data_IF_658879663598
#
_entry.id   IF_658879663598
#
_cell.length_a   1.000
_cell.length_b   1.000
_cell.length_c   1.000
_cell.angle_alpha   90.00
_cell.angle_beta   90.00
_cell.angle_gamma   90.00
#
_symmetry.space_group_name_H-M   'P 1'
#
loop_
_entity.id
_entity.type
_entity.pdbx_description
1 polymer ?
#
# COMPACT_ATOMS: atom_id res chain seq x y z
N UNK A 1 -23.69 -23.58 10.32
CA UNK A 1 -23.89 -22.43 9.28
C UNK A 1 -21.95 -22.18 9.28
N UNK A 2 -21.86 -22.64 7.78
CA UNK A 2 -20.40 -22.28 6.91
C UNK A 2 -20.18 -20.96 6.93
N UNK A 3 -19.43 -20.35 8.36
CA UNK A 3 -18.76 -18.85 7.82
C UNK A 3 -18.03 -18.92 6.28
N UNK A 4 -18.46 -18.12 5.29
CA UNK A 4 -17.60 -17.72 4.32
C UNK A 4 -16.26 -17.38 4.41
N UNK A 5 -15.39 -18.66 4.45
CA UNK A 5 -13.86 -18.19 4.45
C UNK A 5 -13.90 -18.17 2.90
N UNK A 6 -13.20 -17.12 3.10
CA UNK A 6 -12.79 -16.42 1.25
C UNK A 6 -11.41 -17.20 1.21
N UNK A 7 -11.40 -18.04 -0.18
CA UNK A 7 -10.56 -18.50 -0.63
C UNK A 7 -9.19 -18.03 -0.31
N UNK A 8 -8.25 -17.01 0.18
CA UNK A 8 -7.30 -16.94 0.47
C UNK A 8 -7.09 -17.05 2.15
N UNK A 9 -8.06 -17.25 2.88
CA UNK A 9 -7.43 -17.54 4.53
C UNK A 9 -7.05 -18.98 5.12
N UNK A 10 -6.72 -19.02 3.68
CA UNK A 10 -5.73 -20.92 4.18
C UNK A 10 -4.46 -20.56 3.80
N UNK A 11 -4.08 -20.93 5.13
CA UNK A 11 -2.57 -21.10 4.96
C UNK A 11 -2.09 -21.22 6.57
N UNK A 12 -0.77 -20.36 6.56
CA UNK A 12 0.12 -20.54 7.62
C UNK A 12 -0.03 -18.80 8.05
N UNK A 13 0.24 -18.33 9.46
CA UNK A 13 0.54 -17.13 10.18
C UNK A 13 2.00 -16.50 9.42
N UNK A 14 2.38 -15.56 9.34
CA UNK A 14 3.53 -14.70 9.26
C UNK A 14 4.74 -15.85 10.27
N UNK A 15 4.19 -15.61 11.65
CA UNK A 15 5.44 -15.69 12.59
C UNK A 15 5.61 -17.75 12.26
N UNK A 16 4.42 -18.43 12.34
CA UNK A 16 4.15 -20.03 11.94
C UNK A 16 4.84 -20.45 10.99
N UNK A 17 5.49 -19.50 9.89
CA UNK A 17 6.72 -19.22 8.63
C UNK A 17 7.76 -19.28 8.88
N UNK A 18 7.92 -17.64 9.95
CA UNK A 18 9.84 -17.51 10.16
C UNK A 18 9.80 -18.41 11.29
N UNK A 19 9.56 -18.93 12.12
CA UNK A 19 9.77 -19.52 13.26
C UNK A 19 10.40 -21.00 12.58
N UNK A 20 10.13 -21.48 11.13
CA UNK A 20 10.54 -22.56 10.71
C UNK A 20 12.10 -22.16 9.90
N UNK A 21 12.37 -20.88 9.97
CA UNK A 21 13.64 -20.65 9.06
C UNK A 21 14.43 -20.30 9.96
N UNK A 22 16.21 -20.76 9.33
CA UNK A 22 16.93 -19.71 10.61
C UNK A 22 17.33 -19.05 9.99
N UNK A 23 17.52 -18.33 11.23
CA UNK A 23 17.44 -16.90 11.75
C UNK A 23 16.12 -15.79 11.58
N UNK A 24 14.84 -16.79 12.04
CA UNK A 24 13.57 -15.95 11.46
C UNK A 24 13.05 -15.55 10.39
N UNK A 25 14.11 -16.09 9.00
CA UNK A 25 13.83 -15.92 7.72
C UNK A 25 14.26 -14.33 7.46
N UNK A 26 14.91 -13.78 8.03
CA UNK A 26 15.68 -12.49 7.71
C UNK A 26 16.35 -12.44 6.56
N UNK A 27 16.03 -11.79 5.53
CA UNK A 27 16.42 -11.38 3.91
C UNK A 27 15.50 -11.99 3.20
N UNK A 28 14.25 -13.12 3.53
CA UNK A 28 13.52 -13.83 2.87
C UNK A 28 12.43 -13.13 2.63
N UNK A 29 11.90 -13.25 1.35
CA UNK A 29 10.27 -12.91 0.58
C UNK A 29 8.85 -13.51 1.49
N UNK A 30 8.43 -12.42 1.43
CA UNK A 30 7.17 -13.25 2.18
C UNK A 30 6.02 -12.44 1.43
N UNK A 31 4.81 -13.23 0.95
CA UNK A 31 3.63 -12.98 0.13
C UNK A 31 2.60 -13.19 0.92
N UNK A 32 1.42 -12.62 -0.03
CA UNK A 32 -0.01 -12.67 1.06
C UNK A 32 -0.53 -13.71 -0.43
N UNK A 33 -1.56 -14.88 0.00
CA UNK A 33 -2.17 -14.97 -1.15
C UNK A 33 -3.54 -13.89 -1.72
N UNK A 34 -4.24 -12.85 -0.73
CA UNK A 34 -4.91 -12.49 -1.51
C UNK A 34 -3.97 -11.50 -2.08
N UNK A 35 -3.04 -10.72 -1.87
CA UNK A 35 -2.49 -10.01 -2.86
C UNK A 35 -1.91 -10.84 -4.29
N UNK A 36 -1.70 -11.85 -4.43
CA UNK A 36 -1.92 -12.81 -5.71
C UNK A 36 -3.12 -12.43 -6.11
N UNK A 37 -4.16 -13.15 -5.57
CA UNK A 37 -5.67 -13.32 -5.81
C UNK A 37 -6.24 -11.95 -6.33
N UNK A 38 -5.90 -10.31 -5.86
CA UNK A 38 -6.24 -9.51 -6.16
C UNK A 38 -5.58 -8.71 -7.59
N UNK A 39 -4.28 -8.97 -7.57
CA UNK A 39 -3.61 -8.53 -8.45
C UNK A 39 -2.40 -9.63 -8.80
N UNK A 40 -2.65 -10.49 -9.76
CA UNK A 40 -2.14 -11.38 -10.53
C UNK A 40 -0.32 -10.60 -11.17
N UNK A 41 -1.12 -9.87 -12.00
CA UNK A 41 -0.23 -9.44 -13.07
C UNK A 41 1.01 -8.61 -12.24
N UNK A 42 0.88 -7.98 -10.92
CA UNK A 42 1.37 -6.95 -10.24
C UNK A 42 1.84 -7.83 -8.82
N UNK A 43 3.44 -8.31 -8.95
CA UNK A 43 4.05 -8.54 -7.77
C UNK A 43 3.93 -8.00 -6.57
N UNK A 44 3.41 -8.24 -4.90
CA UNK A 44 3.44 -7.29 -3.92
C UNK A 44 4.13 -8.84 -2.50
N UNK A 45 4.89 -8.11 -2.32
CA UNK A 45 5.89 -8.85 -1.18
C UNK A 45 6.67 -7.60 0.06
N UNK A 46 6.46 -8.77 0.95
CA UNK A 46 7.78 -8.24 1.95
C UNK A 46 8.83 -8.89 1.87
N UNK A 47 10.24 -8.06 2.02
CA UNK A 47 11.52 -8.65 2.17
C UNK A 47 11.78 -8.79 3.71
N UNK A 48 11.95 -9.53 4.45
CA UNK A 48 11.87 -9.10 5.78
C UNK A 48 13.37 -8.79 6.61
N UNK A 49 13.72 -7.79 7.15
CA UNK A 49 14.47 -7.54 7.33
C UNK A 49 15.10 -7.26 9.16
N UNK A 50 13.77 -7.51 9.71
CA UNK A 50 14.00 -7.80 11.18
C UNK A 50 13.16 -8.41 11.90
N UNK A 51 12.95 -9.26 12.90
CA UNK A 51 11.95 -9.79 13.42
C UNK A 51 12.43 -9.73 15.15
N UNK A 52 11.49 -9.74 16.18
CA UNK A 52 11.32 -9.60 17.34
C UNK A 52 10.17 -10.70 17.78
N UNK A 53 10.61 -11.88 18.23
CA UNK A 53 9.98 -12.90 18.61
C UNK A 53 9.73 -12.85 19.84
N UNK A 54 7.95 -12.60 20.59
CA UNK A 54 7.81 -12.65 21.67
C UNK A 54 7.92 -14.23 22.37
N UNK A 55 8.78 -14.50 23.48
CA UNK A 55 9.50 -15.31 23.45
C UNK A 55 8.29 -16.02 25.10
N UNK A 56 7.36 -14.93 25.65
CA UNK A 56 6.31 -15.50 26.26
C UNK A 56 5.26 -16.68 25.45
N UNK A 57 5.11 -16.30 24.39
CA UNK A 57 3.90 -17.07 23.53
C UNK A 57 4.14 -17.96 23.22
N UNK A 58 3.14 -18.62 22.89
CA UNK A 58 2.34 -20.67 23.49
C UNK A 58 2.67 -20.29 21.67
N UNK A 59 3.74 -21.39 21.47
CA UNK A 59 4.46 -21.89 20.11
C UNK A 59 5.61 -20.92 18.99
N UNK A 60 5.25 -19.37 20.15
CA UNK A 60 6.53 -18.27 19.48
C UNK A 60 5.74 -17.79 18.44
N UNK A 61 4.41 -18.09 18.53
CA UNK A 61 3.47 -17.41 16.74
C UNK A 61 2.91 -15.92 17.54
N UNK A 62 3.86 -15.61 18.26
CA UNK A 62 3.69 -13.75 18.39
C UNK A 62 4.92 -13.19 18.08
N UNK A 63 4.63 -12.15 17.79
CA UNK A 63 5.79 -10.74 18.41
C UNK A 63 5.45 -9.56 16.88
N UNK A 64 6.36 -9.22 16.93
CA UNK A 64 7.10 -8.03 16.07
C UNK A 64 7.84 -8.10 14.39
N UNK A 65 7.22 -8.10 13.14
CA UNK A 65 8.22 -7.69 12.39
C UNK A 65 8.21 -6.91 11.58
N UNK A 66 9.65 -6.56 10.76
CA UNK A 66 9.77 -5.39 10.18
C UNK A 66 10.41 -5.75 8.56
N UNK A 67 9.92 -5.67 7.91
CA UNK A 67 10.79 -5.49 6.51
C UNK A 67 10.37 -4.33 5.52
N UNK A 68 10.57 -4.33 4.16
CA UNK A 68 10.85 -3.41 3.44
C UNK A 68 9.47 -3.74 2.61
N UNK A 69 8.42 -2.98 1.94
CA UNK A 69 7.41 -3.67 1.50
C UNK A 69 7.49 -3.17 0.07
N UNK A 70 7.46 -4.52 -0.68
CA UNK A 70 7.08 -3.85 -2.57
C UNK A 70 5.47 -4.31 -2.40
N UNK A 71 4.73 -2.94 -2.91
CA UNK A 71 3.47 -2.83 -3.35
C UNK A 71 3.15 -2.98 -4.75
N UNK A 72 2.29 -3.82 -5.50
CA UNK A 72 2.24 -3.68 -6.68
C UNK A 72 3.26 -3.53 -7.68
N UNK A 73 4.19 -4.29 -7.39
CA UNK A 73 6.23 -4.32 -8.26
C UNK A 73 6.60 -2.98 -7.76
N UNK A 74 6.30 -1.77 -6.67
CA UNK A 74 6.72 -0.47 -6.46
C UNK A 74 7.34 -0.73 -5.23
N UNK A 75 8.97 -0.39 -4.62
CA UNK A 75 9.22 -0.58 -3.34
C UNK A 75 10.69 0.62 -3.61
N UNK A 76 10.15 1.37 -2.38
CA UNK A 76 11.61 2.23 -2.15
C UNK A 76 12.79 1.46 -1.47
N UNK A 77 14.00 1.86 -1.64
CA UNK A 77 14.85 1.46 -0.65
C UNK A 77 14.97 2.15 0.34
N UNK A 78 15.28 1.56 1.64
CA UNK A 78 15.44 1.89 2.74
C UNK A 78 14.29 2.35 3.47
N UNK A 79 12.82 1.79 2.94
CA UNK A 79 11.22 2.24 3.33
C UNK A 79 11.40 0.74 4.53
N UNK A 80 11.61 0.65 5.36
CA UNK A 80 11.41 -0.01 6.73
C UNK A 80 10.27 -0.23 7.25
N UNK A 81 9.00 -0.85 7.42
CA UNK A 81 7.58 -1.21 7.66
C UNK A 81 7.48 -2.19 8.75
N UNK A 82 7.03 -1.82 10.03
CA UNK A 82 6.21 -2.84 11.02
C UNK A 82 5.47 -3.91 10.03
N UNK A 83 5.66 -5.00 10.10
CA UNK A 83 4.26 -5.88 9.35
C UNK A 83 3.10 -5.91 9.99
N UNK A 84 2.12 -5.39 9.52
CA UNK A 84 0.86 -5.34 10.12
C UNK A 84 0.12 -6.93 9.81
N UNK A 85 -0.68 -7.29 10.22
CA UNK A 85 -2.04 -8.59 9.83
C UNK A 85 -1.10 -9.52 9.83
N UNK A 86 0.16 -9.88 10.90
CA UNK A 86 0.98 -10.37 11.02
C UNK A 86 0.24 -11.83 11.50
N UNK A 87 -0.91 -12.24 12.15
CA UNK A 87 -1.97 -12.88 12.65
C UNK A 87 -2.63 -13.94 11.44
N UNK A 88 -2.76 -13.06 10.34
CA UNK A 88 -3.70 -13.74 9.10
C UNK A 88 -3.12 -15.30 8.63
N UNK A 89 -3.75 -16.16 8.62
CA UNK A 89 -3.33 -17.29 7.76
C UNK A 89 -3.69 -17.36 6.54
N UNK A 90 -3.01 -15.93 5.83
CA UNK A 90 -2.60 -16.13 4.38
C UNK A 90 -1.19 -16.04 3.87
N UNK A 91 -0.41 -16.00 4.81
CA UNK A 91 0.82 -15.59 4.49
C UNK A 91 1.67 -16.45 3.37
N UNK A 92 2.55 -16.86 2.52
CA UNK A 92 3.77 -17.78 1.57
C UNK A 92 4.37 -17.20 2.03
N UNK A 93 5.43 -17.73 1.75
CA UNK A 93 7.09 -18.14 1.93
C UNK A 93 7.47 -18.07 0.38
N UNK A 94 7.88 -17.17 -0.46
CA UNK A 94 8.46 -17.43 -1.51
C UNK A 94 9.85 -18.53 -1.85
N UNK A 95 9.77 -19.53 -2.48
CA UNK A 95 11.29 -20.62 -2.80
C UNK A 95 12.45 -19.23 -3.18
N UNK A 96 13.52 -19.60 -3.15
CA UNK A 96 14.49 -19.04 -3.27
C UNK A 96 14.97 -18.70 -4.33
N UNK A 97 14.73 -20.14 -5.48
CA UNK A 97 14.98 -19.70 -6.68
C UNK A 97 14.01 -18.99 -7.64
N UNK A 98 12.49 -19.21 -7.07
CA UNK A 98 11.05 -18.36 -7.38
C UNK A 98 11.42 -16.92 -7.24
N UNK A 99 12.28 -16.51 -6.41
CA UNK A 99 12.49 -14.94 -5.73
C UNK A 99 12.64 -13.79 -6.44
N UNK A 100 13.79 -14.29 -7.75
CA UNK A 100 14.29 -13.49 -8.52
C UNK A 100 13.04 -12.89 -9.49
N UNK A 101 12.41 -14.03 -10.34
CA UNK A 101 11.26 -13.87 -11.66
C UNK A 101 10.01 -13.80 -10.46
N UNK A 102 9.92 -13.83 -9.19
CA UNK A 102 8.33 -12.64 -8.68
C UNK A 102 8.97 -11.62 -8.84
N UNK A 103 9.96 -10.97 -8.40
CA UNK A 103 10.31 -10.07 -8.29
C UNK A 103 10.28 -9.05 -9.67
N UNK A 104 10.99 -9.57 -10.51
CA UNK A 104 11.18 -9.20 -11.81
C UNK A 104 9.80 -8.32 -12.55
N UNK A 105 9.58 -7.41 -12.53
CA UNK A 105 8.68 -6.23 -12.54
C UNK A 105 8.86 -5.08 -13.10
N UNK A 106 8.51 -4.41 -14.53
CA UNK A 106 8.44 -3.54 -15.01
C UNK A 106 7.62 -2.80 -14.84
N UNK A 107 7.77 -1.37 -14.60
CA UNK A 107 6.64 0.01 -14.14
C UNK A 107 5.99 0.14 -15.37
N UNK A 108 4.90 0.11 -15.34
CA UNK A 108 3.65 0.74 -16.40
C UNK A 108 3.18 2.11 -15.97
N UNK A 109 3.30 3.13 -17.23
CA UNK A 109 2.57 4.97 -17.12
C UNK A 109 1.14 4.70 -16.85
N UNK A 110 0.78 4.04 -16.95
CA UNK A 110 -0.75 3.84 -16.66
C UNK A 110 -0.84 3.76 -14.91
N UNK A 111 0.05 3.16 -14.35
CA UNK A 111 0.05 3.02 -13.00
C UNK A 111 -0.21 4.46 -11.91
N UNK A 112 0.14 5.20 -12.98
CA UNK A 112 0.01 6.84 -11.48
C UNK A 112 -1.33 7.90 -12.52
N UNK A 113 -1.90 8.09 -11.32
CA UNK A 113 -3.11 8.70 -11.61
C UNK A 113 -2.51 10.05 -11.17
N UNK A 114 -3.23 11.16 -11.74
CA UNK A 114 -3.26 12.62 -11.06
C UNK A 114 -4.24 12.68 -10.45
N UNK A 115 -4.23 12.59 -9.14
CA UNK A 115 -5.33 13.68 -8.65
C UNK A 115 -5.42 15.06 -8.59
N UNK A 116 -6.78 15.49 -8.66
CA UNK A 116 -6.77 17.14 -9.05
C UNK A 116 -6.54 17.55 -7.48
N UNK A 117 -5.93 18.54 -7.71
CA UNK A 117 -5.81 19.17 -6.30
C UNK A 117 -7.00 19.67 -5.72
N UNK A 118 -8.02 20.28 -6.78
CA UNK A 118 -9.24 20.96 -6.49
C UNK A 118 -10.85 20.02 -6.59
N UNK A 119 -11.46 19.74 -6.12
CA UNK A 119 -13.09 19.36 -6.81
C UNK A 119 -14.29 20.25 -6.20
N UNK A 120 -15.22 20.49 -6.76
CA UNK A 120 -16.34 21.45 -6.92
C UNK A 120 -16.68 20.80 -5.40
N UNK A 121 -17.12 21.92 -4.64
CA UNK A 121 -18.15 21.71 -3.34
C UNK A 121 -19.01 21.45 -3.62
N UNK A 122 -19.65 20.26 -2.46
CA UNK A 122 -21.09 19.43 -2.40
C UNK A 122 -22.00 20.35 -2.48
N UNK A 123 -23.43 20.51 -3.47
CA UNK A 123 -23.97 20.95 -3.48
C UNK A 123 -25.01 21.37 -2.39
N UNK A 124 -24.81 20.67 -1.33
CA UNK A 124 -25.61 21.57 0.11
C UNK A 124 -24.21 22.83 0.78
N UNK A 125 -23.26 21.91 1.11
CA UNK A 125 -21.64 23.41 1.36
C UNK A 125 -21.82 24.42 0.69
N UNK A 126 -21.97 24.41 -0.98
CA UNK A 126 -22.15 25.75 -1.61
C UNK A 126 -23.44 26.65 -1.62
N UNK A 127 -24.63 25.94 -1.07
CA UNK A 127 -25.53 26.60 -1.13
C UNK A 127 -25.82 27.37 0.32
N UNK A 128 -24.99 26.95 1.38
CA UNK A 128 -25.08 27.10 2.76
C UNK A 128 -24.07 28.61 2.49
N UNK A 129 -22.88 28.72 1.83
CA UNK A 129 -21.69 29.46 2.06
C UNK A 129 -21.92 30.57 1.12
N UNK A 130 -23.23 30.01 -0.20
CA UNK A 130 -23.56 31.27 -0.68
C UNK A 130 -24.99 31.91 0.32
N UNK A 131 -25.63 31.03 1.04
CA UNK A 131 -26.55 31.82 2.10
C UNK A 131 -25.50 32.54 3.03
N UNK A 132 -24.53 32.71 3.98
CA UNK A 132 -23.83 32.95 4.67
C UNK A 132 -23.22 34.86 4.19
N UNK A 133 -22.90 34.30 3.17
CA UNK A 133 -21.94 34.93 1.67
C UNK A 133 -23.16 36.40 2.05
N UNK A 134 -24.49 36.19 1.46
CA UNK A 134 -25.66 37.20 1.64
C UNK A 134 -25.71 38.02 2.75
N UNK A 135 -25.64 37.05 4.21
CA UNK A 135 -25.81 37.38 4.99
C UNK A 135 -24.96 38.54 5.32
N UNK A 136 -23.86 38.40 5.18
CA UNK A 136 -22.46 38.71 5.63
C UNK A 136 -22.10 39.84 4.54
N UNK A 137 -22.86 40.44 3.21
CA UNK A 137 -22.76 41.17 2.45
C UNK A 137 -20.83 40.90 1.83
N UNK A 138 -20.95 39.86 1.36
CA UNK A 138 -19.53 39.72 0.67
C UNK A 138 -20.23 38.47 -0.39
N UNK A 139 -19.46 38.96 -1.82
CA UNK A 139 -19.64 38.36 -3.31
C UNK A 139 -18.81 36.97 -2.67
N UNK A 140 -19.29 36.01 -3.47
CA UNK A 140 -18.73 34.46 -3.31
C UNK A 140 -18.43 34.26 -4.91
N UNK A 141 -17.26 34.19 -5.33
CA UNK A 141 -16.97 33.78 -6.66
C UNK A 141 -17.27 32.58 -6.92
N UNK A 142 -17.72 32.06 -8.10
CA UNK A 142 -18.09 30.66 -8.33
C UNK A 142 -16.66 30.45 -9.19
N UNK A 143 -16.19 28.91 -9.60
CA UNK A 143 -16.60 27.63 -8.52
C UNK A 143 -15.99 28.20 -7.66
N UNK A 144 -17.01 27.56 -6.09
CA UNK A 144 -16.53 26.83 -5.24
C UNK A 144 -15.59 25.46 -4.97
N UNK A 145 -14.49 25.84 -4.89
CA UNK A 145 -13.76 24.85 -5.10
C UNK A 145 -13.25 24.12 -3.18
N UNK A 146 -13.07 22.57 -2.93
CA UNK A 146 -12.33 22.50 -1.99
C UNK A 146 -10.90 21.70 -2.42
N UNK A 147 -9.79 22.75 -1.47
CA UNK A 147 -8.84 21.87 -1.82
C UNK A 147 -8.81 20.55 -1.22
N UNK A 148 -7.66 19.71 -1.49
CA UNK A 148 -8.06 18.03 -1.15
C UNK A 148 -6.29 17.80 -1.10
N UNK A 149 -6.75 17.78 0.02
CA UNK A 149 -5.45 17.04 0.89
C UNK A 149 -5.21 15.37 0.95
N UNK A 150 -4.23 15.03 0.03
CA UNK A 150 -3.89 13.17 0.09
C UNK A 150 -2.84 12.80 0.84
N UNK A 151 -3.40 12.37 1.62
CA UNK A 151 -2.32 11.20 2.31
C UNK A 151 -2.00 10.17 1.30
N UNK A 152 -0.12 9.95 2.00
CA UNK A 152 0.09 9.38 1.01
C UNK A 152 0.87 8.32 1.57
N UNK A 153 0.84 7.18 2.26
CA UNK A 153 1.81 6.28 3.09
C UNK A 153 2.09 5.00 1.91
N UNK A 154 2.93 4.38 2.71
CA UNK A 154 3.86 3.31 1.94
C UNK A 154 2.95 2.72 0.84
N UNK A 155 1.70 2.10 0.88
CA UNK A 155 1.01 1.63 -0.27
C UNK A 155 0.38 2.37 -1.29
N UNK A 156 1.03 3.47 -1.09
CA UNK A 156 0.59 4.30 -2.85
C UNK A 156 1.53 4.57 -3.61
N UNK A 157 1.51 4.27 -4.75
CA UNK A 157 2.55 4.06 -5.60
C UNK A 157 3.62 5.22 -5.77
N UNK A 158 2.60 6.01 -6.00
CA UNK A 158 2.69 7.95 -5.90
C UNK A 158 4.05 7.97 -4.62
N UNK A 159 4.24 7.34 -3.41
CA UNK A 159 4.93 6.79 -1.98
C UNK A 159 6.57 6.36 -2.08
N UNK A 160 6.42 5.21 -3.22
CA UNK A 160 7.17 4.26 -3.38
C UNK A 160 7.96 4.80 -3.98
N UNK A 161 7.51 5.22 -4.72
CA UNK A 161 8.83 6.42 -5.93
C UNK A 161 9.81 6.99 -5.15
N UNK A 162 10.73 7.19 -5.63
CA UNK A 162 11.83 7.65 -5.15
C UNK A 162 11.72 9.05 -6.35
N UNK A 163 11.29 10.22 -5.56
CA UNK A 163 10.83 11.05 -6.58
C UNK A 163 11.65 11.98 -7.05
N UNK A 164 12.22 11.72 -8.34
CA UNK A 164 12.58 12.20 -9.83
C UNK A 164 11.81 12.16 -11.20
N UNK A 165 12.02 10.93 -11.25
CA UNK A 165 11.87 10.04 -12.87
C UNK A 165 10.69 9.15 -12.30
N UNK A 166 9.51 9.07 -12.40
CA UNK A 166 8.94 7.92 -13.20
C UNK A 166 8.48 8.34 -15.08
N UNK A 167 9.69 7.24 -15.23
CA UNK A 167 9.95 7.40 -16.91
C UNK A 167 10.20 8.54 -17.21
N UNK A 168 11.41 8.87 -16.75
CA UNK A 168 12.19 10.25 -17.20
C UNK A 168 11.43 11.72 -17.43
N UNK A 169 9.92 11.43 -16.60
CA UNK A 169 9.58 12.50 -16.30
C UNK A 169 9.12 12.65 -15.12
N UNK A 170 9.04 14.38 -14.90
CA UNK A 170 9.14 14.93 -13.33
C UNK A 170 7.06 14.54 -13.29
N UNK A 171 7.09 14.54 -11.67
CA UNK A 171 5.47 14.17 -11.60
C UNK A 171 4.76 15.62 -11.89
N UNK A 172 5.41 16.83 -12.27
CA UNK A 172 4.51 17.85 -12.75
C UNK A 172 4.29 17.90 -14.58
N UNK A 173 5.39 17.00 -15.08
CA UNK A 173 5.10 17.10 -16.87
C UNK A 173 4.29 16.31 -17.74
N UNK A 174 3.41 15.50 -16.94
CA UNK A 174 2.12 14.81 -17.62
C UNK A 174 1.01 16.17 -17.44
N UNK A 175 0.93 15.89 -18.70
CA UNK A 175 -0.56 16.76 -19.60
C UNK A 175 -1.29 16.55 -19.12
N UNK A 176 -2.18 17.45 -18.61
CA UNK A 176 -3.98 17.43 -18.07
C UNK A 176 -4.92 17.17 -18.97
N UNK A 177 -5.61 16.24 -19.71
CA UNK A 177 -6.77 16.82 -20.95
C UNK A 177 -7.33 17.26 -19.84
N UNK A 178 -7.78 18.52 -21.07
CA UNK A 178 -8.85 19.59 -20.40
C UNK A 178 -9.85 18.62 -20.62
#
# INVERSE_FOLDING_TARGET
MAVHAHPWRTGKSLFDLLNQLPNFGVGRIVTRTRWQHWRPDQPSYIRITRVKVDCESLNLGQGEAWGIPTMRGYSRDGMEIKVGAWWKREWKLIRKSEEDEFCAYQPKEEDFHQVPNKVAMPPLLAAMLKEEGVIKGTEVEEPLLLDIKTSRGYRHRGYQVPGANVLGKRIGDFEIPR
#
